data_IF_338913819220
#
_entry.id   IF_338913819220
#
_cell.length_a   1.000
_cell.length_b   1.000
_cell.length_c   1.000
_cell.angle_alpha   90.00
_cell.angle_beta   90.00
_cell.angle_gamma   90.00
#
_symmetry.space_group_name_H-M   'P 1'
#
loop_
_entity.id
_entity.type
_entity.pdbx_description
1 polymer ?
#
# COMPACT_ATOMS: atom_id res chain seq x y z
N UNK A 1 4.01 26.71 -22.19
CA UNK A 1 5.44 26.13 -22.99
C UNK A 1 5.71 27.28 -23.87
N UNK A 2 6.70 27.37 -24.86
CA UNK A 2 6.35 27.34 -25.80
C UNK A 2 6.95 26.33 -27.22
N UNK A 3 6.42 26.18 -27.83
CA UNK A 3 6.70 25.00 -28.92
C UNK A 3 7.44 25.14 -30.14
N UNK A 4 8.03 25.78 -30.57
CA UNK A 4 9.03 26.44 -31.65
C UNK A 4 9.09 24.67 -32.51
N UNK A 5 8.91 23.50 -32.09
CA UNK A 5 8.96 22.40 -32.51
C UNK A 5 7.15 21.13 -32.69
N UNK A 6 7.05 21.23 -33.74
CA UNK A 6 5.38 20.02 -33.44
C UNK A 6 5.52 18.90 -34.02
N UNK A 7 5.11 18.00 -34.10
CA UNK A 7 5.02 16.81 -34.68
C UNK A 7 3.18 16.63 -35.62
N UNK A 8 3.42 16.16 -36.87
CA UNK A 8 1.93 15.83 -36.79
C UNK A 8 2.52 14.10 -37.55
N UNK A 9 0.90 13.78 -37.85
CA UNK A 9 1.36 12.41 -38.63
C UNK A 9 0.80 12.70 -39.92
N UNK A 10 1.48 12.02 -40.57
CA UNK A 10 1.39 12.62 -42.46
C UNK A 10 1.04 10.94 -43.20
N UNK A 11 1.09 9.95 -41.85
CA UNK A 11 0.50 8.49 -42.73
C UNK A 11 1.15 7.91 -43.47
N UNK A 12 2.32 8.64 -44.02
CA UNK A 12 3.11 8.26 -44.99
C UNK A 12 4.41 7.91 -44.26
N UNK A 13 5.02 6.51 -45.06
CA UNK A 13 6.44 6.19 -44.24
C UNK A 13 7.98 7.44 -44.56
N UNK A 14 8.68 7.76 -43.74
CA UNK A 14 9.45 9.08 -44.16
C UNK A 14 10.87 8.18 -44.25
N UNK A 15 10.69 7.32 -43.51
CA UNK A 15 12.59 6.71 -43.10
C UNK A 15 12.04 4.88 -42.93
N UNK A 16 13.16 4.19 -43.01
CA UNK A 16 13.14 2.58 -42.98
C UNK A 16 13.86 2.62 -41.70
N UNK A 17 13.45 1.25 -40.61
CA UNK A 17 14.21 1.22 -39.81
C UNK A 17 15.21 0.29 -40.08
N UNK A 18 16.42 1.01 -39.14
CA UNK A 18 17.96 0.65 -39.69
C UNK A 18 18.46 0.62 -37.95
N UNK A 19 19.34 -0.62 -37.71
CA UNK A 19 20.24 -0.81 -36.97
C UNK A 19 19.50 -1.06 -35.30
N UNK A 20 19.88 -0.29 -33.94
CA UNK A 20 18.85 -0.71 -33.22
C UNK A 20 17.53 -0.03 -32.76
N UNK A 21 17.19 0.41 -34.05
CA UNK A 21 15.72 1.04 -33.82
C UNK A 21 14.84 0.08 -34.61
N UNK A 22 13.89 -0.45 -33.55
CA UNK A 22 12.82 -1.76 -34.17
C UNK A 22 11.55 -0.81 -34.59
N UNK A 23 11.06 -0.59 -35.55
CA UNK A 23 9.84 0.00 -36.28
C UNK A 23 8.97 -0.03 -35.24
N UNK A 24 7.84 1.01 -34.91
CA UNK A 24 6.92 1.42 -34.52
C UNK A 24 5.96 1.71 -35.14
N UNK A 25 5.88 1.73 -36.30
CA UNK A 25 4.75 2.06 -36.95
C UNK A 25 4.30 3.48 -36.75
N UNK A 26 5.09 4.71 -36.22
CA UNK A 26 4.07 5.75 -35.78
C UNK A 26 5.40 6.63 -35.57
N UNK A 27 6.37 6.69 -35.32
CA UNK A 27 7.74 7.70 -35.22
C UNK A 27 8.11 7.82 -36.87
N UNK A 28 8.16 6.76 -37.65
CA UNK A 28 8.37 6.73 -39.19
C UNK A 28 7.73 7.56 -40.13
N UNK A 29 6.49 7.80 -39.39
CA UNK A 29 5.16 8.58 -40.08
C UNK A 29 4.86 10.24 -39.54
N UNK A 30 5.82 10.74 -38.48
CA UNK A 30 5.96 11.39 -37.90
C UNK A 30 6.43 12.86 -39.31
N UNK A 31 5.96 14.12 -39.13
CA UNK A 31 6.85 14.99 -40.04
C UNK A 31 6.94 16.25 -38.76
N UNK A 32 8.46 16.75 -38.56
CA UNK A 32 8.30 17.88 -37.90
C UNK A 32 7.88 19.17 -38.27
N UNK A 33 7.72 19.97 -37.54
CA UNK A 33 7.14 21.46 -38.24
C UNK A 33 8.13 22.06 -37.16
N UNK A 34 8.69 23.36 -37.82
CA UNK A 34 9.52 24.42 -36.89
C UNK A 34 8.66 25.79 -36.99
N UNK A 35 8.41 26.08 -35.68
CA UNK A 35 7.68 27.16 -35.88
C UNK A 35 8.40 28.64 -35.30
N UNK A 36 8.36 29.97 -35.85
CA UNK A 36 9.10 30.74 -35.16
C UNK A 36 8.75 32.04 -34.58
N UNK A 37 7.25 31.81 -34.78
CA UNK A 37 6.51 32.87 -33.81
C UNK A 37 5.06 32.33 -33.39
N UNK A 38 4.44 33.10 -32.18
CA UNK A 38 3.41 32.45 -31.45
C UNK A 38 1.95 32.20 -32.24
N UNK A 39 1.98 33.51 -34.08
CA UNK A 39 0.85 33.39 -34.58
C UNK A 39 0.62 32.54 -35.07
N UNK A 40 2.09 31.57 -35.64
CA UNK A 40 2.31 30.42 -36.46
C UNK A 40 2.16 29.34 -36.00
N UNK A 41 2.25 29.15 -34.22
CA UNK A 41 2.01 28.17 -33.47
C UNK A 41 0.18 28.21 -33.62
N UNK A 42 -0.44 29.15 -33.27
CA UNK A 42 -1.90 29.11 -33.45
C UNK A 42 -2.64 29.05 -34.38
N UNK A 43 -2.16 29.11 -35.74
CA UNK A 43 -2.57 28.56 -36.90
C UNK A 43 -2.34 27.13 -37.02
N UNK A 44 -1.23 26.48 -36.82
CA UNK A 44 -0.76 25.24 -37.27
C UNK A 44 -1.48 24.43 -35.95
N UNK A 45 -1.75 24.74 -35.07
CA UNK A 45 -2.48 24.04 -34.39
C UNK A 45 -4.25 24.18 -34.57
N UNK A 46 -4.91 25.59 -35.05
CA UNK A 46 -6.21 25.29 -35.14
C UNK A 46 -6.48 24.04 -36.58
N UNK A 47 -5.55 24.46 -37.00
CA UNK A 47 -5.37 23.69 -38.21
C UNK A 47 -5.11 21.63 -38.34
N UNK A 48 -4.68 21.30 -36.98
CA UNK A 48 -4.34 20.51 -36.81
C UNK A 48 -4.98 19.80 -35.77
N UNK A 49 -5.41 20.28 -34.73
CA UNK A 49 -5.86 19.97 -33.27
C UNK A 49 -6.64 18.94 -33.48
N UNK A 50 -7.48 18.57 -34.58
CA UNK A 50 -8.19 17.02 -34.59
C UNK A 50 -6.98 15.78 -34.76
N UNK A 51 -6.00 15.61 -35.08
CA UNK A 51 -4.43 15.10 -34.97
C UNK A 51 -4.88 14.75 -33.14
N UNK A 52 -4.49 15.73 -32.56
CA UNK A 52 -4.35 15.88 -31.25
C UNK A 52 -4.91 15.24 -30.05
N UNK A 53 -6.57 15.94 -30.69
CA UNK A 53 -7.82 15.30 -30.04
C UNK A 53 -8.56 13.99 -30.55
N UNK A 54 -8.58 13.57 -31.04
CA UNK A 54 -9.09 12.49 -32.41
C UNK A 54 -8.22 11.51 -32.73
N UNK A 55 -6.94 11.84 -32.69
CA UNK A 55 -6.36 10.92 -33.33
C UNK A 55 -5.45 10.00 -32.73
N UNK A 56 -5.25 8.68 -32.80
CA UNK A 56 -4.46 7.59 -32.24
C UNK A 56 -3.13 7.94 -31.71
N UNK A 57 -2.79 9.44 -31.88
CA UNK A 57 -1.22 9.12 -31.27
C UNK A 57 -1.11 10.72 -30.57
N UNK A 58 -2.58 11.45 -30.66
CA UNK A 58 -2.10 12.20 -30.06
C UNK A 58 -2.02 12.85 -28.78
N UNK A 59 -1.16 12.22 -27.73
CA UNK A 59 -0.39 12.39 -26.43
C UNK A 59 1.21 12.03 -27.02
N UNK A 60 1.29 11.18 -27.88
CA UNK A 60 2.58 11.00 -28.36
C UNK A 60 2.97 12.09 -28.98
N UNK A 61 2.68 12.69 -30.48
CA UNK A 61 2.43 13.88 -30.66
C UNK A 61 2.89 14.98 -29.84
N UNK A 62 2.11 15.38 -28.83
CA UNK A 62 2.61 16.81 -27.63
C UNK A 62 3.59 16.21 -26.75
N UNK A 63 4.04 15.09 -26.80
CA UNK A 63 5.08 14.35 -25.72
C UNK A 63 7.04 14.60 -26.51
N UNK A 64 6.52 14.44 -27.49
CA UNK A 64 7.53 13.85 -28.90
C UNK A 64 7.82 15.82 -29.45
N UNK A 65 6.80 16.41 -29.16
CA UNK A 65 6.58 18.14 -30.12
C UNK A 65 7.31 19.02 -28.55
N UNK A 66 6.83 18.20 -27.08
CA UNK A 66 7.23 18.97 -25.69
C UNK A 66 8.94 18.96 -25.80
N UNK A 67 9.63 17.38 -26.17
CA UNK A 67 10.73 16.94 -25.68
C UNK A 67 12.06 17.95 -27.32
N UNK A 68 11.29 18.04 -28.35
CA UNK A 68 12.14 18.38 -29.04
C UNK A 68 12.21 19.81 -29.57
N UNK A 69 11.18 20.70 -28.78
CA UNK A 69 10.95 22.18 -28.50
C UNK A 69 11.99 22.74 -27.41
N UNK A 70 12.72 21.33 -26.65
CA UNK A 70 13.68 21.84 -25.67
C UNK A 70 14.64 20.76 -26.05
N UNK A 71 15.23 20.44 -26.96
CA UNK A 71 16.04 20.12 -27.35
C UNK A 71 16.31 18.24 -25.97
N UNK A 72 16.74 16.94 -26.40
CA UNK A 72 17.10 15.84 -26.03
C UNK A 72 18.05 16.17 -25.53
N UNK A 73 19.02 17.16 -25.15
CA UNK A 73 20.08 17.09 -23.95
C UNK A 73 19.88 18.16 -22.53
N UNK A 74 18.83 19.31 -23.49
CA UNK A 74 18.33 20.15 -22.35
C UNK A 74 18.03 19.53 -21.31
N UNK A 75 16.79 18.41 -21.84
CA UNK A 75 15.56 17.52 -21.19
C UNK A 75 16.27 16.75 -20.34
N UNK A 76 17.69 15.90 -20.68
CA UNK A 76 17.99 15.17 -19.99
C UNK A 76 19.29 16.17 -18.92
N UNK A 77 19.39 17.36 -19.44
CA UNK A 77 20.82 17.94 -18.31
C UNK A 77 19.34 18.27 -17.00
N UNK A 78 17.92 18.48 -17.34
CA UNK A 78 16.79 18.60 -16.15
C UNK A 78 17.32 17.76 -14.99
N UNK A 79 17.62 16.35 -15.25
CA UNK A 79 17.39 15.10 -14.34
C UNK A 79 18.08 15.37 -13.27
N UNK A 80 17.61 14.87 -12.03
CA UNK A 80 18.84 14.84 -10.83
C UNK A 80 19.43 13.46 -11.13
N UNK A 81 18.90 12.62 -12.17
CA UNK A 81 19.46 11.30 -12.12
C UNK A 81 19.98 11.08 -13.31
N UNK A 82 21.13 11.08 -14.04
CA UNK A 82 21.47 11.06 -15.53
C UNK A 82 21.08 10.24 -16.19
N UNK A 83 20.75 8.74 -15.87
CA UNK A 83 20.21 7.45 -16.11
C UNK A 83 18.36 7.14 -15.97
N UNK A 84 17.99 8.35 -15.62
CA UNK A 84 16.39 8.32 -15.61
C UNK A 84 15.63 8.66 -16.93
N UNK A 85 14.60 7.91 -17.02
CA UNK A 85 13.91 7.99 -18.68
C UNK A 85 12.54 8.69 -18.07
N UNK A 86 12.10 9.60 -19.25
CA UNK A 86 10.25 9.80 -18.96
C UNK A 86 9.93 9.10 -19.10
N UNK A 87 9.79 7.75 -19.22
CA UNK A 87 8.80 6.78 -19.24
C UNK A 87 9.12 5.81 -17.98
N UNK A 88 8.72 5.57 -16.59
CA UNK A 88 8.98 4.52 -15.95
C UNK A 88 8.58 3.22 -15.99
N UNK A 89 9.04 2.06 -15.27
CA UNK A 89 8.35 0.65 -14.75
C UNK A 89 7.01 0.84 -16.04
N UNK A 90 6.58 -0.23 -16.33
CA UNK A 90 5.16 -0.15 -17.00
C UNK A 90 4.66 0.24 -17.80
N UNK A 91 5.45 1.17 -18.38
CA UNK A 91 4.93 2.41 -18.94
C UNK A 91 4.39 3.73 -18.39
N UNK A 92 4.44 3.75 -17.08
CA UNK A 92 3.53 4.86 -16.94
C UNK A 92 4.47 6.11 -16.89
N UNK A 93 4.15 7.48 -16.76
CA UNK A 93 4.64 8.76 -17.34
C UNK A 93 5.46 8.68 -15.86
N UNK A 94 7.13 9.22 -15.61
CA UNK A 94 7.73 9.65 -14.76
C UNK A 94 7.15 11.34 -14.29
N UNK A 95 7.77 12.15 -13.28
CA UNK A 95 7.57 13.13 -12.97
C UNK A 95 7.98 13.90 -13.69
N UNK A 96 9.49 13.97 -14.47
CA UNK A 96 10.19 14.52 -15.22
C UNK A 96 9.18 14.57 -16.02
N UNK A 97 8.48 13.71 -16.78
CA UNK A 97 7.61 13.77 -18.06
C UNK A 97 6.42 15.13 -17.87
N UNK A 98 5.75 14.80 -16.35
CA UNK A 98 4.55 15.72 -16.02
C UNK A 98 4.98 16.99 -16.05
N UNK A 99 6.44 17.36 -14.88
CA UNK A 99 6.97 18.70 -14.83
C UNK A 99 7.37 19.68 -16.60
N UNK A 100 8.02 18.82 -17.46
CA UNK A 100 8.35 18.55 -18.97
C UNK A 100 6.31 19.47 -19.45
N UNK A 101 5.70 18.26 -19.15
CA UNK A 101 4.48 18.95 -19.69
C UNK A 101 3.92 20.44 -19.34
N UNK A 102 4.13 20.37 -17.89
CA UNK A 102 3.27 21.25 -16.95
C UNK A 102 4.00 22.81 -17.27
N UNK A 103 5.43 22.53 -17.09
CA UNK A 103 6.68 23.58 -16.98
C UNK A 103 7.61 23.97 -18.22
N UNK A 104 7.73 22.90 -19.27
CA UNK A 104 8.92 22.65 -20.07
C UNK A 104 10.22 22.77 -19.70
N UNK A 105 10.62 21.92 -18.44
CA UNK A 105 11.22 21.60 -17.68
C UNK A 105 11.24 20.28 -16.81
N UNK A 106 11.78 19.32 -17.32
CA UNK A 106 11.70 17.70 -16.86
C UNK A 106 12.67 17.92 -15.58
N UNK A 107 12.57 18.83 -14.58
CA UNK A 107 12.89 18.24 -13.01
C UNK A 107 12.24 17.19 -12.73
N UNK A 108 12.68 16.63 -11.87
CA UNK A 108 12.19 15.27 -10.92
C UNK A 108 11.10 15.91 -10.09
N UNK A 109 11.12 17.02 -9.39
CA UNK A 109 10.88 16.97 -8.37
C UNK A 109 9.76 18.35 -8.32
N UNK A 110 8.97 18.10 -7.72
CA UNK A 110 7.13 19.23 -7.37
C UNK A 110 7.63 20.57 -6.44
N UNK A 111 8.84 20.46 -5.82
CA UNK A 111 9.09 21.50 -4.73
C UNK A 111 9.85 22.95 -5.45
N UNK A 112 10.15 23.72 -4.84
CA UNK A 112 10.54 24.87 -4.97
C UNK A 112 11.75 25.10 -5.36
N UNK A 113 12.24 25.54 -6.38
CA UNK A 113 13.70 26.04 -6.52
C UNK A 113 15.10 24.93 -6.09
N UNK A 114 15.80 24.50 -5.31
CA UNK A 114 16.44 23.69 -5.42
C UNK A 114 16.46 22.83 -3.77
N UNK A 115 16.70 21.85 -3.21
CA UNK A 115 16.75 21.55 -2.38
C UNK A 115 17.83 20.79 -1.64
N UNK A 116 18.19 20.98 -0.84
CA UNK A 116 19.54 20.30 -0.20
C UNK A 116 19.61 18.94 0.72
N UNK A 117 19.66 17.99 0.41
CA UNK A 117 19.31 16.60 0.63
C UNK A 117 20.78 16.47 1.84
N UNK A 118 21.04 16.55 2.97
CA UNK A 118 21.98 15.99 3.75
C UNK A 118 21.97 14.50 3.75
N UNK A 119 22.82 13.56 3.41
CA UNK A 119 23.13 12.22 3.53
C UNK A 119 22.85 11.71 4.69
N UNK A 120 23.45 12.96 5.60
CA UNK A 120 24.26 12.37 7.59
C UNK A 120 25.47 12.20 7.39
N UNK A 121 26.40 11.57 6.42
CA UNK A 121 27.34 11.60 5.75
C UNK A 121 28.84 12.57 5.76
N UNK A 122 27.96 13.59 5.50
CA UNK A 122 28.62 15.01 4.82
C UNK A 122 28.37 14.99 3.80
N UNK A 123 28.01 14.32 2.14
CA UNK A 123 27.84 14.61 1.22
C UNK A 123 26.23 15.31 1.41
N UNK A 124 26.11 16.19 0.16
CA UNK A 124 25.06 17.35 0.30
C UNK A 124 24.54 16.80 -1.57
N UNK A 125 23.70 16.36 -1.37
CA UNK A 125 22.73 16.11 -2.67
C UNK A 125 21.67 17.14 -2.85
N UNK A 126 21.96 18.02 -4.10
CA UNK A 126 20.73 18.78 -4.72
C UNK A 126 19.85 18.10 -5.59
N UNK A 127 18.65 18.34 -5.08
CA UNK A 127 17.67 18.49 -6.02
C UNK A 127 16.96 19.52 -6.54
N UNK A 128 16.49 18.98 -8.29
CA UNK A 128 15.98 20.18 -8.44
C UNK A 128 14.68 20.18 -8.60
N UNK A 129 14.25 21.00 -8.22
CA UNK A 129 12.59 21.49 -8.04
C UNK A 129 12.50 22.61 -9.50
N UNK A 130 10.92 23.57 -8.98
CA UNK A 130 10.24 24.54 -9.79
C UNK A 130 11.07 25.80 -9.76
N UNK A 131 11.52 26.09 -10.90
CA UNK A 131 12.37 27.15 -10.84
C UNK A 131 11.46 28.57 -10.69
N UNK A 132 9.98 28.68 -11.03
CA UNK A 132 8.80 29.42 -11.38
C UNK A 132 7.70 29.13 -11.38
N UNK A 133 6.97 29.82 -10.93
CA UNK A 133 5.71 29.72 -11.00
C UNK A 133 5.38 29.51 -12.80
N UNK A 134 3.98 28.12 -12.22
CA UNK A 134 3.78 27.66 -13.96
C UNK A 134 2.75 28.39 -14.09
N UNK A 135 2.24 28.45 -15.52
CA UNK A 135 0.78 28.87 -15.90
C UNK A 135 -0.46 27.63 -15.48
N UNK A 136 0.63 26.14 -15.46
CA UNK A 136 -0.85 25.20 -15.27
C UNK A 136 -0.41 24.69 -14.15
N UNK A 137 -1.17 24.62 -13.16
CA UNK A 137 -0.95 23.87 -11.54
C UNK A 137 -0.89 22.66 -11.31
N UNK A 138 -0.08 22.05 -10.28
CA UNK A 138 -0.18 20.56 -10.20
C UNK A 138 -0.82 20.47 -8.70
N UNK A 139 -1.08 19.23 -8.44
CA UNK A 139 -1.30 18.61 -6.99
C UNK A 139 -1.54 17.55 -6.74
N UNK A 140 -1.13 16.96 -6.01
CA UNK A 140 -0.93 15.49 -5.58
C UNK A 140 -1.52 14.90 -4.20
N UNK A 141 -2.31 13.98 -4.08
CA UNK A 141 -2.37 13.13 -2.85
C UNK A 141 -1.39 12.78 -2.08
N UNK A 142 -0.24 12.46 -2.60
CA UNK A 142 0.93 12.36 -2.10
C UNK A 142 1.52 13.07 -0.98
N UNK A 143 0.77 14.87 -1.21
CA UNK A 143 1.28 15.36 -0.44
C UNK A 143 0.99 15.48 1.00
N UNK A 144 -0.64 15.17 0.89
CA UNK A 144 -1.22 15.11 2.16
C UNK A 144 -1.22 13.69 2.89
N UNK A 145 -0.40 12.93 2.33
CA UNK A 145 0.64 11.72 3.25
C UNK A 145 1.66 11.96 3.78
N UNK A 146 2.47 13.15 3.11
CA UNK A 146 3.85 14.13 3.22
C UNK A 146 4.97 12.83 2.87
N UNK A 147 4.99 12.44 1.35
CA UNK A 147 5.60 11.46 0.64
C UNK A 147 6.27 12.71 -0.39
N UNK A 148 5.63 14.01 -0.70
CA UNK A 148 6.38 15.04 -1.10
C UNK A 148 5.74 15.90 -0.83
N UNK A 149 6.14 17.64 -0.96
CA UNK A 149 5.79 18.55 -0.87
C UNK A 149 5.87 19.58 -2.46
N UNK A 150 4.39 20.05 -2.49
CA UNK A 150 4.19 20.39 -3.88
C UNK A 150 4.10 21.89 -3.47
N UNK A 151 5.46 22.44 -4.41
CA UNK A 151 5.69 24.41 -4.46
C UNK A 151 4.52 25.08 -4.40
N UNK A 152 4.41 26.16 -3.81
CA UNK A 152 3.48 27.24 -4.40
C UNK A 152 3.61 27.27 -6.12
N UNK A 153 4.51 27.41 -6.25
CA UNK A 153 4.79 27.97 -7.96
C UNK A 153 4.08 27.02 -8.58
N UNK A 154 3.79 25.63 -8.14
CA UNK A 154 2.60 24.84 -8.73
C UNK A 154 1.18 24.77 -7.66
N UNK A 155 0.97 24.86 -6.93
CA UNK A 155 0.21 25.28 -6.27
C UNK A 155 -0.63 26.25 -6.34
N UNK A 156 -0.08 27.93 -6.86
CA UNK A 156 -0.54 29.24 -7.57
C UNK A 156 -0.41 29.48 -8.47
N UNK A 157 -0.86 28.51 -9.68
CA UNK A 157 -0.33 28.63 -11.37
C UNK A 157 -0.93 30.16 -11.69
N UNK A 158 -0.59 30.57 -12.83
CA UNK A 158 -1.27 31.86 -13.13
C UNK A 158 -2.73 31.71 -14.10
N UNK A 159 -2.98 30.61 -14.23
CA UNK A 159 -4.74 30.16 -14.66
C UNK A 159 -5.07 29.05 -13.39
N UNK A 160 -6.39 29.59 -12.80
CA UNK A 160 -6.40 28.43 -12.01
C UNK A 160 -7.19 27.10 -12.63
N UNK A 161 -6.00 26.22 -13.13
CA UNK A 161 -5.87 25.35 -13.86
C UNK A 161 -5.21 24.42 -13.44
N UNK A 162 -5.76 23.10 -12.32
CA UNK A 162 -4.69 22.15 -12.00
C UNK A 162 -4.56 20.69 -12.90
N UNK A 163 -3.68 20.35 -12.81
CA UNK A 163 -3.29 18.97 -13.37
C UNK A 163 -3.30 18.23 -11.45
N UNK A 164 -4.17 17.54 -11.28
CA UNK A 164 -4.02 16.60 -9.61
C UNK A 164 -3.96 15.06 -10.27
N UNK A 165 -3.02 14.72 -9.32
CA UNK A 165 -2.45 13.21 -9.24
C UNK A 165 -3.32 12.85 -7.40
N UNK A 166 -4.71 12.59 -7.59
CA UNK A 166 -5.26 12.06 -6.38
C UNK A 166 -4.93 10.52 -6.73
N UNK A 167 -4.79 9.74 -7.26
CA UNK A 167 -4.39 8.13 -6.68
C UNK A 167 -3.33 7.90 -7.95
N UNK A 168 -3.56 6.76 -8.76
CA UNK A 168 -3.29 5.88 -10.17
C UNK A 168 -3.53 6.17 -11.45
N UNK A 169 -3.93 7.42 -10.98
CA UNK A 169 -4.16 9.02 -12.36
C UNK A 169 -4.41 10.06 -12.28
N UNK A 170 -4.05 10.66 -13.48
CA UNK A 170 -3.90 12.12 -13.69
C UNK A 170 -5.15 13.01 -13.78
N UNK A 171 -6.31 14.00 -12.88
CA UNK A 171 -7.70 14.32 -13.33
C UNK A 171 -7.04 15.68 -13.82
N UNK A 172 -8.06 16.73 -14.28
CA UNK A 172 -8.22 17.78 -14.19
C UNK A 172 -8.51 18.58 -13.07
N UNK A 173 -8.68 19.70 -12.54
CA UNK A 173 -9.71 20.37 -11.91
C UNK A 173 -9.33 22.16 -12.28
N UNK A 174 -10.69 23.05 -12.48
CA UNK A 174 -10.29 24.03 -13.03
C UNK A 174 -11.37 25.35 -12.16
N UNK A 175 -11.28 26.69 -12.46
CA UNK A 175 -12.52 26.91 -12.40
C UNK A 175 -12.54 28.45 -12.92
N UNK A 176 -13.57 28.60 -13.87
CA UNK A 176 -13.92 29.46 -14.90
C UNK A 176 -14.16 31.22 -13.95
N UNK A 177 -13.39 31.41 -13.17
CA UNK A 177 -13.32 32.62 -12.23
C UNK A 177 -11.69 32.86 -11.99
N UNK A 178 -11.19 33.44 -13.23
CA UNK A 178 -9.50 34.18 -12.99
C UNK A 178 -9.08 34.83 -12.06
N UNK A 179 -10.11 35.38 -11.67
CA UNK A 179 -9.76 36.29 -10.32
C UNK A 179 -9.54 35.56 -9.08
N UNK A 180 -9.49 34.16 -9.29
CA UNK A 180 -9.29 33.17 -8.17
C UNK A 180 -8.53 33.25 -7.29
N UNK A 181 -6.98 33.26 -7.73
CA UNK A 181 -5.71 33.48 -7.78
C UNK A 181 -5.16 34.77 -7.61
N UNK A 182 -5.47 35.79 -7.82
CA UNK A 182 -5.67 37.11 -7.65
C UNK A 182 -6.29 38.19 -6.99
N UNK A 183 -7.38 37.25 -5.92
CA UNK A 183 -8.32 38.60 -5.58
C UNK A 183 -8.92 37.22 -3.98
N UNK A 184 -8.05 38.10 -2.91
CA UNK A 184 -8.57 37.75 -1.58
C UNK A 184 -9.89 37.00 -1.53
N UNK A 185 -10.82 38.21 -2.21
CA UNK A 185 -12.22 37.70 -1.69
C UNK A 185 -12.85 36.93 -2.51
N UNK A 186 -12.02 36.30 -3.87
CA UNK A 186 -12.85 35.53 -4.59
C UNK A 186 -12.58 33.71 -3.83
N UNK A 187 -11.39 34.15 -2.64
CA UNK A 187 -10.90 32.21 -2.33
C UNK A 187 -12.22 32.17 -0.93
N UNK A 188 -13.13 33.13 -1.32
CA UNK A 188 -14.19 32.02 0.71
C UNK A 188 -15.28 31.43 0.11
N UNK A 189 -15.29 31.52 -1.11
CA UNK A 189 -16.47 31.02 -1.81
C UNK A 189 -16.39 30.58 -2.94
N UNK A 190 -16.23 29.42 -3.70
CA UNK A 190 -15.82 29.29 -5.35
C UNK A 190 -16.40 27.93 -6.15
N UNK A 191 -16.11 28.17 -7.32
CA UNK A 191 -16.77 26.53 -7.46
C UNK A 191 -15.23 25.95 -8.37
N UNK A 192 -15.46 25.09 -8.42
CA UNK A 192 -14.30 23.86 -9.33
C UNK A 192 -14.92 23.20 -10.51
N UNK A 193 -14.34 23.02 -11.16
CA UNK A 193 -15.05 22.16 -12.17
C UNK A 193 -13.92 20.89 -12.22
N UNK A 194 -14.09 19.51 -12.43
CA UNK A 194 -13.79 18.83 -12.12
C UNK A 194 -14.22 17.89 -13.69
N UNK A 195 -12.40 16.66 -14.26
CA UNK A 195 -12.90 15.92 -14.91
C UNK A 195 -12.24 14.89 -14.75
N UNK A 196 -12.48 13.66 -15.12
CA UNK A 196 -11.77 12.78 -15.12
C UNK A 196 -12.02 12.26 -16.54
N UNK A 197 -10.79 11.47 -16.68
CA UNK A 197 -10.67 11.34 -18.24
C UNK A 197 -10.89 9.74 -18.06
N UNK A 198 -10.68 9.06 -17.23
CA UNK A 198 -11.55 7.63 -16.69
C UNK A 198 -12.52 7.14 -16.21
N UNK A 199 -13.54 8.02 -15.80
CA UNK A 199 -14.98 7.80 -15.59
C UNK A 199 -15.82 7.87 -16.76
N UNK A 200 -15.53 8.10 -17.82
CA UNK A 200 -16.42 8.41 -19.01
C UNK A 200 -17.47 9.08 -18.68
N UNK A 201 -16.87 9.90 -18.64
CA UNK A 201 -18.28 11.00 -17.16
C UNK A 201 -19.09 11.71 -18.37
N UNK A 202 -20.51 11.77 -18.19
CA UNK A 202 -21.41 11.99 -18.93
C UNK A 202 -21.49 13.86 -18.46
N UNK A 203 -21.52 13.86 -17.65
CA UNK A 203 -22.13 15.27 -16.84
C UNK A 203 -20.86 16.11 -16.29
N UNK A 204 -21.01 17.48 -16.43
CA UNK A 204 -20.11 17.68 -15.33
C UNK A 204 -20.15 17.64 -14.01
N UNK A 205 -19.07 18.02 -13.34
CA UNK A 205 -18.86 17.92 -11.74
C UNK A 205 -18.40 19.04 -11.60
N UNK A 206 -19.03 19.61 -10.77
CA UNK A 206 -18.96 20.61 -10.41
C UNK A 206 -18.68 21.00 -8.62
N UNK A 207 -17.64 20.71 -7.90
CA UNK A 207 -17.53 21.44 -6.85
C UNK A 207 -17.20 23.01 -6.01
N UNK A 208 -18.63 22.99 -5.39
CA UNK A 208 -18.40 24.24 -4.94
C UNK A 208 -17.78 24.03 -2.86
N UNK A 209 -16.71 24.89 -3.13
CA UNK A 209 -15.79 24.96 -2.38
C UNK A 209 -15.83 26.31 -1.45
N UNK A 210 -16.39 26.15 -0.01
CA UNK A 210 -16.43 27.29 0.92
C UNK A 210 -15.16 27.30 2.13
N UNK A 211 -14.18 27.83 2.11
CA UNK A 211 -12.75 28.13 3.03
C UNK A 211 -13.54 29.10 4.17
N UNK A 212 -14.52 28.69 4.91
CA UNK A 212 -15.14 29.94 5.94
C UNK A 212 -15.67 29.24 6.87
N UNK A 213 -16.22 27.36 6.11
CA UNK A 213 -16.87 26.64 7.53
C UNK A 213 -15.62 25.93 8.25
N UNK A 214 -15.41 25.97 9.21
CA UNK A 214 -15.18 25.15 10.35
C UNK A 214 -15.43 23.99 10.49
N UNK A 215 -15.14 22.83 9.96
CA UNK A 215 -15.67 21.44 10.34
C UNK A 215 -15.19 20.69 12.14
N UNK A 216 -16.83 20.31 12.49
CA UNK A 216 -16.60 19.96 13.57
C UNK A 216 -15.03 18.83 13.67
N UNK A 217 -14.12 18.86 14.60
CA UNK A 217 -13.15 17.59 15.12
C UNK A 217 -13.78 15.99 15.47
N UNK A 218 -14.77 16.28 15.39
CA UNK A 218 -15.49 15.06 15.82
C UNK A 218 -16.05 13.68 14.90
N UNK A 219 -15.68 14.00 13.34
CA UNK A 219 -16.36 13.32 12.60
C UNK A 219 -15.24 12.64 11.89
N UNK A 220 -14.36 11.96 12.71
CA UNK A 220 -12.98 10.80 12.37
C UNK A 220 -13.41 9.69 11.76
N UNK A 221 -14.81 9.30 11.30
CA UNK A 221 -15.23 8.87 10.88
C UNK A 221 -15.76 8.27 9.75
N UNK A 222 -15.57 9.79 9.01
CA UNK A 222 -16.60 10.32 7.53
C UNK A 222 -14.81 9.96 6.26
N UNK A 223 -14.77 8.83 5.84
CA UNK A 223 -13.69 8.76 4.47
C UNK A 223 -14.00 10.14 4.30
N UNK A 224 -13.00 11.01 4.04
CA UNK A 224 -12.51 12.08 3.14
C UNK A 224 -12.12 11.83 1.86
N UNK A 225 -13.40 11.74 0.43
CA UNK A 225 -12.49 11.99 -0.89
C UNK A 225 -11.10 12.22 -0.56
N UNK A 226 -10.30 10.87 -1.74
CA UNK A 226 -8.78 11.75 -2.12
C UNK A 226 -8.65 13.53 -2.93
N UNK A 227 -10.06 13.45 -3.24
CA UNK A 227 -10.15 14.57 -4.06
C UNK A 227 -9.90 16.07 -3.15
N UNK A 228 -10.74 15.97 -2.14
CA UNK A 228 -10.81 16.51 -0.96
C UNK A 228 -9.67 16.69 -0.28
N UNK A 229 -9.04 15.63 -0.20
CA UNK A 229 -7.89 15.96 0.82
C UNK A 229 -6.92 16.50 -0.20
N UNK A 230 -6.51 16.04 -1.83
CA UNK A 230 -5.71 17.07 -2.55
C UNK A 230 -5.82 19.02 -2.52
N UNK A 231 -7.50 19.19 -2.45
CA UNK A 231 -7.62 20.26 -2.36
C UNK A 231 -7.25 21.31 -1.43
N UNK A 232 -7.42 20.65 -0.35
CA UNK A 232 -7.10 21.13 1.56
C UNK A 232 -5.98 21.63 1.52
N UNK A 233 -4.91 20.91 1.07
CA UNK A 233 -3.63 20.25 1.00
C UNK A 233 -3.10 21.71 0.27
N UNK A 234 -3.73 21.94 -0.77
CA UNK A 234 -2.57 22.32 -1.72
C UNK A 234 -3.75 24.25 -1.92
N UNK A 235 -4.72 24.04 -2.36
CA UNK A 235 -5.46 25.35 -2.18
C UNK A 235 -5.30 26.39 -0.79
N UNK A 236 -6.00 25.39 0.00
CA UNK A 236 -5.57 26.31 1.50
C UNK A 236 -4.45 26.59 1.83
N UNK A 237 -3.66 26.24 1.87
CA UNK A 237 -1.68 26.22 1.91
C UNK A 237 -1.59 27.64 1.16
N UNK A 238 -1.87 27.71 -0.50
CA UNK A 238 -1.36 28.85 -1.38
C UNK A 238 -2.34 29.62 -1.45
N UNK A 239 -3.08 30.11 -0.75
CA UNK A 239 -4.43 31.22 -0.17
C UNK A 239 -4.24 31.63 1.42
N UNK A 240 -3.20 31.07 1.50
CA UNK A 240 -3.08 31.37 3.31
C UNK A 240 -3.92 31.42 4.05
N UNK A 241 -4.57 30.29 3.80
CA UNK A 241 -5.30 29.51 4.82
C UNK A 241 -4.66 28.23 5.28
N UNK A 242 -4.05 28.54 6.70
CA UNK A 242 -3.52 27.53 7.59
C UNK A 242 -5.21 27.13 8.24
N UNK A 243 -5.68 26.20 6.74
CA UNK A 243 -6.03 25.23 7.57
C UNK A 243 -4.90 24.29 8.53
N UNK A 244 -5.51 23.86 9.66
CA UNK A 244 -4.39 23.07 10.29
C UNK A 244 -4.12 21.92 9.45
N UNK A 245 -3.33 22.11 8.55
CA UNK A 245 -2.44 20.98 8.62
C UNK A 245 -1.82 21.20 9.65
N UNK A 246 -2.27 20.04 11.09
CA UNK A 246 -1.20 20.00 12.19
C UNK A 246 0.27 20.02 11.41
N UNK A 247 1.38 20.54 11.44
CA UNK A 247 2.33 20.75 11.86
C UNK A 247 2.03 19.45 13.51
N UNK A 248 1.50 18.59 12.69
CA UNK A 248 1.83 17.86 13.86
C UNK A 248 3.20 17.75 14.19
N UNK A 249 3.69 18.10 15.46
CA UNK A 249 4.95 17.97 16.41
C UNK A 249 4.61 16.24 15.82
N UNK A 250 5.57 15.58 14.99
CA UNK A 250 5.62 14.54 14.59
C UNK A 250 4.48 13.61 15.17
N UNK A 251 3.71 13.79 13.86
CA UNK A 251 2.26 12.78 13.94
C UNK A 251 2.94 11.21 14.59
N UNK A 252 2.37 11.19 15.53
CA UNK A 252 2.87 10.19 16.37
C UNK A 252 2.08 9.10 15.43
N UNK A 253 3.20 8.40 15.10
CA UNK A 253 3.37 7.81 13.08
C UNK A 253 2.01 7.47 13.43
N UNK A 254 1.40 7.76 12.37
CA UNK A 254 -0.45 7.04 12.58
C UNK A 254 -0.06 5.65 11.93
N UNK A 255 -0.40 4.72 12.74
CA UNK A 255 0.21 2.96 12.97
C UNK A 255 -0.68 2.67 11.06
N UNK A 256 0.40 2.62 10.37
CA UNK A 256 0.21 2.05 9.17
C UNK A 256 -0.21 0.58 9.18
N UNK A 257 -1.70 0.45 9.15
CA UNK A 257 -2.41 -0.80 9.33
C UNK A 257 -2.04 -2.01 8.59
N UNK A 258 -1.25 -1.48 7.19
CA UNK A 258 -0.60 -2.67 6.52
C UNK A 258 0.67 -2.82 6.60
N UNK A 259 1.47 -2.07 7.27
CA UNK A 259 2.68 -2.43 7.73
C UNK A 259 2.57 -2.80 8.81
N UNK A 260 1.74 -2.89 9.44
CA UNK A 260 2.20 -3.58 10.86
C UNK A 260 1.22 -4.88 10.38
N UNK A 261 0.27 -5.03 9.53
CA UNK A 261 -0.22 -6.84 9.50
C UNK A 261 0.50 -7.67 8.61
N UNK A 262 1.79 -6.75 7.36
CA UNK A 262 2.70 -7.45 6.93
C UNK A 262 3.73 -7.80 7.81
N UNK A 263 3.95 -7.38 8.69
CA UNK A 263 5.11 -7.52 9.80
C UNK A 263 4.67 -8.50 10.29
N UNK A 264 3.28 -8.57 10.78
CA UNK A 264 2.94 -9.71 11.62
C UNK A 264 3.20 -11.36 10.82
N UNK A 265 2.69 -11.37 9.62
CA UNK A 265 2.60 -11.92 8.76
C UNK A 265 3.56 -12.73 7.97
N UNK A 266 4.74 -11.64 7.90
CA UNK A 266 6.15 -12.18 7.20
C UNK A 266 6.96 -12.54 8.37
N UNK A 267 7.20 -12.03 9.58
CA UNK A 267 7.27 -12.97 10.91
C UNK A 267 7.28 -14.47 11.10
N UNK A 268 5.57 -14.86 11.19
CA UNK A 268 5.29 -15.96 11.23
C UNK A 268 5.37 -16.62 10.19
N UNK A 269 5.50 -16.28 8.79
CA UNK A 269 5.93 -17.19 8.03
C UNK A 269 7.78 -17.47 7.90
N UNK A 270 8.31 -16.68 8.36
CA UNK A 270 9.77 -17.17 8.85
C UNK A 270 10.09 -17.73 9.19
N UNK A 271 9.38 -17.38 10.96
CA UNK A 271 9.73 -18.26 11.88
C UNK A 271 8.62 -19.90 11.77
N UNK A 272 7.61 -20.34 10.96
CA UNK A 272 7.04 -21.23 10.25
C UNK A 272 8.14 -21.82 9.18
N UNK A 273 9.18 -21.30 8.85
CA UNK A 273 9.97 -21.41 7.60
C UNK A 273 11.56 -22.00 8.43
N UNK A 274 11.51 -21.19 9.37
CA UNK A 274 12.49 -21.70 10.42
C UNK A 274 12.52 -22.36 11.37
N UNK A 275 11.63 -22.73 11.78
CA UNK A 275 11.64 -23.28 13.07
C UNK A 275 10.33 -24.69 12.96
N UNK A 276 9.69 -24.43 11.71
CA UNK A 276 8.49 -25.05 11.63
C UNK A 276 8.69 -26.86 11.81
N UNK A 277 9.60 -27.51 10.86
CA UNK A 277 10.39 -28.58 10.89
C UNK A 277 10.28 -28.98 12.48
N UNK A 278 10.72 -28.32 13.33
CA UNK A 278 11.20 -28.54 14.91
C UNK A 278 10.10 -28.96 15.50
N UNK A 279 9.44 -28.27 15.43
CA UNK A 279 8.15 -27.75 16.87
C UNK A 279 6.47 -28.10 16.04
N UNK A 280 6.61 -27.68 14.43
CA UNK A 280 5.38 -27.03 13.45
C UNK A 280 4.95 -25.51 14.20
N UNK A 281 5.92 -24.68 14.54
CA UNK A 281 6.08 -23.57 14.98
C UNK A 281 4.58 -23.11 15.09
N UNK A 282 3.63 -23.27 16.47
CA UNK A 282 2.61 -22.75 16.49
C UNK A 282 2.38 -21.65 16.73
N UNK A 283 3.41 -20.77 17.72
CA UNK A 283 3.56 -19.64 17.98
C UNK A 283 2.68 -18.86 18.71
N UNK A 284 1.09 -19.76 19.00
CA UNK A 284 -0.37 -18.75 19.16
C UNK A 284 -0.92 -20.35 19.73
N UNK A 285 -1.13 -20.30 20.92
CA UNK A 285 -2.37 -21.05 21.87
C UNK A 285 -3.92 -21.10 21.27
N UNK A 286 -4.14 -20.60 20.27
CA UNK A 286 -5.45 -20.75 19.59
C UNK A 286 -4.94 -21.97 18.27
N UNK A 287 -4.05 -21.74 17.83
CA UNK A 287 -3.32 -22.41 16.54
C UNK A 287 -3.11 -23.94 17.51
N UNK A 288 -2.14 -23.84 18.75
CA UNK A 288 -1.85 -24.95 19.11
C UNK A 288 -3.76 -25.85 19.93
N UNK A 289 -4.75 -24.87 20.79
CA UNK A 289 -5.33 -25.74 20.95
C UNK A 289 -6.21 -26.82 19.04
N UNK A 290 -6.56 -25.87 18.51
CA UNK A 290 -7.00 -26.22 16.93
C UNK A 290 -6.03 -27.76 16.97
N UNK A 291 -5.23 -27.89 17.10
CA UNK A 291 -3.99 -29.09 16.77
C UNK A 291 -4.59 -30.09 17.45
N UNK A 292 -4.63 -29.81 18.71
CA UNK A 292 -4.84 -30.33 19.81
C UNK A 292 -6.89 -31.00 19.44
N UNK A 293 -7.40 -30.06 19.46
CA UNK A 293 -8.87 -30.95 18.85
C UNK A 293 -9.22 -31.61 17.70
N UNK A 294 -8.09 -31.28 16.80
CA UNK A 294 -7.82 -31.92 15.45
C UNK A 294 -7.45 -33.45 15.89
N UNK A 295 -6.75 -33.55 16.93
CA UNK A 295 -6.08 -34.96 17.59
C UNK A 295 -4.72 -35.07 17.14
N UNK A 296 -3.74 -34.11 16.96
CA UNK A 296 -2.47 -33.90 15.90
C UNK A 296 -1.38 -33.89 17.25
N UNK A 297 -1.72 -33.04 18.38
CA UNK A 297 -1.13 -33.32 19.27
C UNK A 297 -1.11 -33.95 20.54
N UNK A 298 -0.64 -34.51 21.65
CA UNK A 298 -0.55 -35.23 23.01
C UNK A 298 -1.40 -33.67 23.94
N UNK A 299 -1.96 -33.86 24.97
CA UNK A 299 -2.75 -32.75 25.64
C UNK A 299 -1.11 -32.21 26.44
N UNK A 300 -0.08 -33.25 26.89
CA UNK A 300 0.45 -32.89 27.48
C UNK A 300 1.55 -31.67 26.85
N UNK A 301 2.05 -32.24 25.45
CA UNK A 301 2.47 -30.97 24.42
C UNK A 301 1.76 -29.83 24.36
N UNK A 302 0.40 -30.07 24.30
CA UNK A 302 -0.34 -28.97 24.10
C UNK A 302 0.03 -27.60 25.45
N UNK A 303 -0.14 -28.18 26.53
CA UNK A 303 0.11 -27.38 27.71
C UNK A 303 1.82 -26.67 27.66
N UNK A 304 2.21 -27.85 27.38
CA UNK A 304 3.42 -26.85 27.61
C UNK A 304 3.99 -26.04 26.08
N UNK A 305 3.08 -26.40 25.35
CA UNK A 305 3.40 -25.17 24.23
C UNK A 305 2.55 -23.91 24.67
N UNK A 306 1.83 -23.95 25.37
CA UNK A 306 0.95 -22.95 25.25
C UNK A 306 2.04 -22.43 26.89
N UNK A 307 2.73 -22.64 27.83
CA UNK A 307 3.33 -22.08 28.31
C UNK A 307 4.43 -21.31 28.23
N UNK A 308 4.70 -22.51 26.97
CA UNK A 308 6.67 -21.75 26.53
C UNK A 308 5.91 -20.34 25.58
N UNK A 309 4.58 -20.71 24.83
CA UNK A 309 4.40 -19.07 24.11
C UNK A 309 3.80 -18.31 24.69
N UNK A 310 3.39 -18.00 26.20
CA UNK A 310 3.16 -17.29 26.87
C UNK A 310 4.45 -16.74 27.74
N UNK A 311 5.52 -17.65 28.04
CA UNK A 311 6.49 -17.14 28.57
C UNK A 311 7.42 -15.98 27.99
N UNK A 312 7.44 -16.94 26.23
CA UNK A 312 8.11 -16.16 25.11
C UNK A 312 7.26 -14.52 25.21
N UNK A 313 6.27 -14.63 24.62
CA UNK A 313 5.67 -13.64 24.31
C UNK A 313 5.66 -12.43 25.55
N UNK A 314 5.81 -12.80 27.10
CA UNK A 314 6.23 -11.65 28.27
C UNK A 314 7.75 -11.43 27.99
N UNK A 315 8.31 -12.67 28.21
CA UNK A 315 9.47 -12.20 27.96
C UNK A 315 10.18 -11.09 26.45
N UNK A 316 9.82 -11.16 25.44
CA UNK A 316 9.61 -10.32 24.43
C UNK A 316 8.70 -8.90 24.70
N UNK A 317 8.32 -8.91 25.19
CA UNK A 317 6.82 -7.52 25.50
C UNK A 317 8.09 -7.00 26.49
N UNK A 318 8.87 -7.66 27.14
CA UNK A 318 9.51 -7.34 28.37
C UNK A 318 11.11 -6.25 27.52
N UNK A 319 11.44 -7.17 26.87
CA UNK A 319 12.93 -6.42 26.02
C UNK A 319 12.03 -5.20 25.31
N UNK A 320 11.52 -5.72 24.62
CA UNK A 320 10.58 -4.13 23.54
C UNK A 320 10.56 -3.11 24.63
N UNK A 321 9.99 -2.93 26.09
CA UNK A 321 9.64 -2.23 27.19
C UNK A 321 10.76 -1.57 27.06
N UNK A 322 12.04 -2.71 27.48
CA UNK A 322 12.97 -1.84 27.70
C UNK A 322 13.90 -0.68 26.74
N UNK A 323 13.77 -1.45 25.30
CA UNK A 323 14.25 -1.02 24.04
C UNK A 323 13.68 0.58 23.78
N UNK A 324 12.40 0.59 24.21
CA UNK A 324 11.62 1.21 23.55
C UNK A 324 11.46 2.30 24.90
N UNK A 325 11.96 2.64 25.75
CA UNK A 325 11.73 3.26 27.20
C UNK A 325 12.14 4.79 26.88
N UNK A 326 12.59 5.07 26.19
CA UNK A 326 12.69 6.54 25.60
C UNK A 326 11.36 7.00 24.68
N UNK A 327 10.29 6.43 24.52
CA UNK A 327 9.18 7.01 23.76
C UNK A 327 8.25 7.07 24.03
N UNK A 328 7.67 8.36 24.08
CA UNK A 328 6.22 8.48 25.36
C UNK A 328 5.49 7.83 24.35
N UNK A 329 4.24 7.70 25.51
CA UNK A 329 3.13 7.19 25.60
C UNK A 329 2.81 5.59 24.69
N UNK A 330 4.14 4.79 24.68
CA UNK A 330 4.25 3.04 24.37
C UNK A 330 3.02 2.23 25.22
N UNK A 331 2.50 1.98 24.39
CA UNK A 331 1.22 0.83 24.56
C UNK A 331 1.91 -0.42 24.24
N UNK A 332 2.83 -0.37 24.14
CA UNK A 332 3.45 -1.75 23.53
C UNK A 332 3.12 -3.03 23.42
N UNK A 333 2.08 -2.15 21.98
CA UNK A 333 1.33 -2.61 20.63
C UNK A 333 -0.07 -3.81 21.83
N UNK A 334 -0.31 -3.53 22.75
CA UNK A 334 -1.07 -3.71 23.63
C UNK A 334 -2.54 -4.07 22.98
N UNK A 335 -3.02 -5.52 22.64
CA UNK A 335 -5.06 -5.14 21.92
C UNK A 335 -5.93 -4.94 22.96
N UNK A 336 -6.66 -3.74 22.61
CA UNK A 336 -7.54 -3.17 23.04
C UNK A 336 -9.08 -3.28 22.30
N UNK A 337 -10.00 -2.89 22.64
CA UNK A 337 -10.98 -2.56 21.88
C UNK A 337 -10.91 -1.47 21.30
N UNK A 338 -11.40 -0.67 19.94
CA UNK A 338 -11.36 0.35 19.80
C UNK A 338 -12.65 0.92 19.87
N UNK A 339 -12.65 2.49 20.25
CA UNK A 339 -14.08 3.57 20.40
C UNK A 339 -15.24 2.60 19.39
N UNK A 340 -15.64 2.63 20.56
CA UNK A 340 -17.24 2.10 19.28
C UNK A 340 -17.89 0.90 19.27
N UNK A 341 -16.52 0.14 19.57
CA UNK A 341 -16.53 -1.37 19.21
C UNK A 341 -17.22 -2.14 20.61
N UNK A 342 -18.28 -2.73 20.66
CA UNK A 342 -18.73 -3.34 22.02
C UNK A 342 -17.80 -4.40 22.59
N UNK A 343 -17.37 -5.35 23.61
CA UNK A 343 -17.10 -6.72 23.71
C UNK A 343 -17.75 -7.70 23.02
N UNK A 344 -19.00 -7.80 22.31
CA UNK A 344 -19.45 -9.13 22.03
C UNK A 344 -19.12 -8.55 20.12
N UNK A 345 -18.80 -7.68 19.73
CA UNK A 345 -18.81 -7.14 18.46
C UNK A 345 -16.78 -7.47 18.15
N UNK A 346 -15.96 -7.82 19.82
CA UNK A 346 -14.82 -7.52 19.50
C UNK A 346 -14.58 -9.01 19.22
N UNK A 347 -15.59 -9.83 20.55
CA UNK A 347 -15.52 -11.31 20.52
C UNK A 347 -15.91 -11.68 19.04
N UNK A 348 -16.77 -11.30 18.43
CA UNK A 348 -17.32 -11.83 16.92
C UNK A 348 -16.21 -11.78 16.01
N UNK A 349 -15.11 -10.63 15.97
CA UNK A 349 -14.33 -10.08 14.82
C UNK A 349 -12.65 -11.24 15.52
N UNK A 350 -12.56 -11.31 16.18
CA UNK A 350 -11.11 -12.29 16.91
C UNK A 350 -12.13 -13.76 16.87
N UNK A 351 -13.11 -13.94 16.98
CA UNK A 351 -13.51 -15.46 16.42
C UNK A 351 -13.65 -15.75 14.75
N UNK A 352 -13.48 -14.80 14.06
CA UNK A 352 -13.68 -14.96 12.20
C UNK A 352 -12.12 -15.18 11.88
N UNK A 353 -11.37 -13.90 12.53
CA UNK A 353 -10.41 -13.54 12.53
C UNK A 353 -8.98 -15.12 12.65
N UNK A 354 -9.45 -15.49 14.07
CA UNK A 354 -8.49 -16.74 14.33
C UNK A 354 -9.27 -18.04 13.81
N UNK A 355 -10.19 -18.16 13.36
CA UNK A 355 -11.34 -19.15 12.36
C UNK A 355 -10.55 -19.53 11.47
N UNK A 356 -9.86 -18.42 10.32
CA UNK A 356 -9.24 -18.10 9.13
C UNK A 356 -8.42 -18.90 9.33
N UNK A 357 -7.49 -18.60 10.19
CA UNK A 357 -5.98 -18.86 10.99
C UNK A 357 -5.92 -20.31 10.87
N UNK A 358 -6.76 -20.60 11.71
CA UNK A 358 -6.28 -22.20 12.44
C UNK A 358 -7.06 -23.01 11.27
N UNK A 359 -7.81 -22.72 10.12
CA UNK A 359 -8.22 -23.30 9.05
C UNK A 359 -7.26 -23.29 7.93
N UNK A 360 -6.35 -21.82 7.99
CA UNK A 360 -5.52 -22.25 7.23
C UNK A 360 -4.26 -23.32 7.55
N UNK A 361 -3.55 -23.05 8.84
CA UNK A 361 -2.88 -23.77 9.35
C UNK A 361 -3.81 -25.69 9.14
N UNK A 362 -4.52 -25.92 9.51
CA UNK A 362 -5.30 -27.08 9.13
C UNK A 362 -4.63 -27.68 7.69
N UNK A 363 -5.21 -26.77 7.01
CA UNK A 363 -5.25 -27.16 5.30
C UNK A 363 -3.90 -27.04 4.74
N UNK A 364 -2.95 -26.24 5.22
CA UNK A 364 -1.26 -26.35 4.84
C UNK A 364 -0.87 -27.45 5.63
N UNK A 365 -1.04 -27.89 6.36
CA UNK A 365 -0.04 -29.28 7.31
C UNK A 365 -1.10 -30.61 7.53
N UNK A 366 -1.84 -30.77 6.40
CA UNK A 366 -2.59 -31.94 5.86
C UNK A 366 -1.88 -32.68 5.26
N UNK A 367 -1.26 -33.76 5.60
CA UNK A 367 -0.46 -34.54 4.74
C UNK A 367 -1.31 -35.40 3.34
N UNK A 368 -2.64 -35.25 3.82
CA UNK A 368 -3.26 -35.64 2.70
C UNK A 368 -3.62 -34.67 1.46
N UNK A 369 -3.29 -33.20 1.64
CA UNK A 369 -3.05 -32.49 0.80
C UNK A 369 -1.71 -32.65 0.06
N UNK A 370 -2.38 -33.57 -1.54
CA UNK A 370 -1.58 -33.28 -3.12
C UNK A 370 -1.27 -32.51 -3.94
N UNK A 371 -2.40 -32.18 -4.23
CA UNK A 371 -2.93 -30.77 -4.77
C UNK A 371 -1.83 -29.62 -5.37
N UNK A 372 -1.04 -29.15 -4.19
CA UNK A 372 -0.11 -27.94 -4.36
C UNK A 372 1.31 -28.29 -4.12
N UNK A 373 2.39 -27.77 -4.57
CA UNK A 373 3.82 -27.89 -4.12
C UNK A 373 4.13 -26.53 -3.53
N UNK A 374 3.23 -25.37 -2.89
CA UNK A 374 3.33 -24.25 -2.48
C UNK A 374 4.01 -24.58 -1.30
N UNK A 375 4.29 -22.77 -0.58
CA UNK A 375 5.38 -22.94 0.56
C UNK A 375 3.94 -22.65 1.71
N UNK A 376 3.82 -23.56 2.50
CA UNK A 376 2.95 -23.85 3.85
C UNK A 376 3.02 -22.52 4.74
N UNK A 377 4.17 -22.08 5.07
CA UNK A 377 5.03 -21.40 5.90
C UNK A 377 4.41 -19.85 5.38
N UNK A 378 4.38 -20.04 3.84
CA UNK A 378 3.99 -18.37 3.68
C UNK A 378 2.40 -18.43 3.71
N UNK A 379 1.54 -19.46 3.15
CA UNK A 379 0.71 -19.56 3.02
C UNK A 379 -0.37 -19.02 4.89
N UNK A 380 0.95 -19.40 5.30
CA UNK A 380 0.29 -19.70 7.40
C UNK A 380 0.79 -17.75 7.43
N UNK A 381 1.19 -17.31 7.10
CA UNK A 381 1.89 -16.20 7.32
C UNK A 381 0.90 -14.82 6.63
N UNK A 382 0.68 -15.61 5.34
CA UNK A 382 -0.33 -14.39 4.38
C UNK A 382 -2.17 -14.38 5.13
N UNK A 383 -2.35 -15.13 5.93
CA UNK A 383 -3.21 -15.52 6.68
C UNK A 383 -3.27 -14.75 7.66
N UNK A 384 -2.11 -14.57 8.41
CA UNK A 384 -2.28 -13.96 9.96
C UNK A 384 -1.77 -12.24 9.30
N UNK A 385 -1.26 -12.05 8.22
CA UNK A 385 -1.37 -10.94 7.68
C UNK A 385 -2.75 -10.20 7.26
N UNK A 386 -3.80 -11.32 6.82
CA UNK A 386 -5.06 -10.80 6.49
C UNK A 386 -6.00 -10.75 7.78
N UNK A 387 -5.56 -11.64 8.73
CA UNK A 387 -6.35 -11.37 9.96
C UNK A 387 -6.15 -10.06 10.82
N UNK A 388 -4.66 -9.52 10.62
CA UNK A 388 -4.32 -7.94 11.10
C UNK A 388 -5.08 -7.33 10.26
N UNK A 389 -5.03 -7.44 8.89
CA UNK A 389 -5.57 -6.23 7.98
C UNK A 389 -7.53 -6.30 8.41
N UNK A 390 -7.91 -6.58 8.62
CA UNK A 390 -9.27 -6.90 9.20
C UNK A 390 -9.75 -6.63 10.49
N UNK A 391 -8.77 -7.17 11.81
CA UNK A 391 -8.91 -6.71 13.09
C UNK A 391 -8.53 -5.73 13.92
N UNK A 392 -7.15 -4.92 12.89
CA UNK A 392 -6.19 -3.62 13.86
C UNK A 392 -7.34 -3.00 14.65
N UNK A 393 -7.96 -2.60 13.05
CA UNK A 393 -8.72 -1.27 13.49
C UNK A 393 -10.15 -1.27 15.17
N UNK A 394 -10.35 -2.82 15.04
CA UNK A 394 -11.48 -2.90 16.30
C UNK A 394 -10.69 -3.69 17.10
N UNK A 395 -9.90 -4.29 17.23
CA UNK A 395 -9.64 -4.71 18.54
C UNK A 395 -7.78 -5.14 18.65
N UNK A 396 -7.12 -4.49 17.57
CA UNK A 396 -5.56 -4.49 17.74
C UNK A 396 -5.28 -5.90 17.11
N UNK A 397 -6.05 -6.66 16.40
CA UNK A 397 -5.88 -7.99 16.16
C UNK A 397 -5.06 -8.52 17.25
N UNK A 398 -6.12 -9.30 17.85
CA UNK A 398 -6.20 -9.93 19.31
C UNK A 398 -5.14 -11.66 18.22
N UNK A 399 -6.06 -12.58 17.74
CA UNK A 399 -5.84 -13.49 17.17
C UNK A 399 -5.16 -14.80 17.96
N UNK A 400 -4.47 -14.50 18.57
CA UNK A 400 -3.11 -15.03 19.65
C UNK A 400 -3.17 -14.91 21.17
N UNK A 401 -3.70 -15.79 22.02
CA UNK A 401 -3.41 -15.26 23.10
C UNK A 401 -2.54 -14.97 23.89
N UNK A 402 -1.56 -15.69 23.27
CA UNK A 402 -0.08 -15.27 24.28
C UNK A 402 0.44 -14.33 23.68
N UNK A 403 -0.15 -13.46 22.51
CA UNK A 403 0.00 -11.92 21.88
C UNK A 403 -0.06 -11.34 22.77
N UNK A 404 -1.19 -11.42 23.13
CA UNK A 404 -2.48 -10.16 23.95
C UNK A 404 -1.60 -10.37 24.95
N UNK A 405 -1.58 -11.57 26.05
CA UNK A 405 -1.15 -11.89 27.25
C UNK A 405 0.47 -11.28 27.43
N UNK A 406 1.70 -11.48 26.91
CA UNK A 406 2.69 -10.71 26.82
C UNK A 406 2.03 -9.82 26.67
N UNK A 407 1.76 -8.55 26.34
CA UNK A 407 1.43 -7.14 26.58
C UNK A 407 0.93 -6.76 27.43
N UNK A 408 -0.09 -7.55 27.97
CA UNK A 408 -0.62 -7.25 28.71
C UNK A 408 -0.55 -7.34 29.94
N UNK A 409 0.56 -8.32 30.71
CA UNK A 409 0.88 -8.42 31.36
C UNK A 409 2.51 -7.67 31.78
N UNK A 410 2.98 -6.91 31.06
CA UNK A 410 3.96 -6.19 31.32
C UNK A 410 3.61 -4.66 31.01
N UNK A 411 2.20 -4.17 30.62
CA UNK A 411 1.37 -2.93 30.35
C UNK A 411 1.13 -3.05 32.10
N UNK A 412 0.67 -4.29 32.52
CA UNK A 412 -0.32 -4.31 33.49
C UNK A 412 -2.11 -4.44 33.60
N UNK A 413 -2.36 -3.90 32.37
CA UNK A 413 -3.93 -3.44 31.62
C UNK A 413 -4.31 -4.68 31.53
N UNK A 414 -5.00 -5.26 32.01
CA UNK A 414 -5.89 -6.07 31.41
C UNK A 414 -7.66 -6.00 31.27
N UNK A 415 -8.03 -4.75 30.98
CA UNK A 415 -9.34 -4.65 30.51
C UNK A 415 -9.92 -5.67 28.96
N UNK A 416 -10.83 -5.99 29.03
CA UNK A 416 -11.57 -6.63 28.25
C UNK A 416 -10.60 -7.98 27.54
N UNK A 417 -9.72 -8.15 28.43
CA UNK A 417 -8.47 -9.34 28.05
C UNK A 417 -9.22 -10.86 27.82
N UNK A 418 -10.41 -11.64 28.63
CA UNK A 418 -10.71 -12.17 28.70
C UNK A 418 -11.25 -12.24 26.95
N UNK A 419 -11.47 -11.77 26.19
CA UNK A 419 -12.05 -11.72 24.58
C UNK A 419 -11.05 -12.74 24.14
N UNK A 420 -9.59 -12.22 23.85
CA UNK A 420 -8.40 -12.36 23.39
C UNK A 420 -7.94 -13.88 23.74
N UNK A 421 -8.94 -14.23 24.34
CA UNK A 421 -8.84 -15.71 25.23
C UNK A 421 -9.93 -16.45 24.41
N UNK A 422 -11.12 -16.32 24.82
CA UNK A 422 -12.45 -16.72 24.65
C UNK A 422 -12.59 -16.67 22.88
N UNK A 423 -12.36 -15.59 22.72
CA UNK A 423 -12.62 -15.42 20.83
C UNK A 423 -12.05 -16.50 19.84
N UNK A 424 -10.37 -16.35 20.46
CA UNK A 424 -9.67 -17.07 19.37
C UNK A 424 -9.74 -18.62 19.64
N UNK A 425 -9.98 -18.96 21.18
CA UNK A 425 -10.14 -20.20 21.20
C UNK A 425 -11.36 -21.17 20.95
N UNK A 426 -12.64 -20.24 20.51
CA UNK A 426 -13.52 -20.32 20.14
C UNK A 426 -13.73 -20.86 18.55
N UNK A 427 -12.71 -19.54 17.54
CA UNK A 427 -12.72 -19.83 16.74
C UNK A 427 -11.35 -20.59 15.92
N UNK A 428 -10.79 -20.87 16.35
CA UNK A 428 -9.93 -22.41 16.52
C UNK A 428 -10.48 -23.51 16.60
N UNK A 429 -11.50 -23.91 17.46
CA UNK A 429 -12.43 -25.39 17.93
C UNK A 429 -13.66 -25.19 16.38
N UNK A 430 -14.24 -23.91 16.07
CA UNK A 430 -14.90 -24.02 14.77
C UNK A 430 -13.69 -24.35 13.71
N UNK A 431 -12.76 -23.99 13.17
CA UNK A 431 -11.91 -24.38 12.14
C UNK A 431 -11.90 -26.01 12.24
N UNK A 432 -11.38 -26.44 12.89
CA UNK A 432 -11.22 -27.99 13.55
C UNK A 432 -12.72 -28.40 13.22
N UNK A 433 -13.53 -28.06 13.95
CA UNK A 433 -15.15 -28.87 13.30
C UNK A 433 -15.72 -28.59 11.92
N UNK A 434 -14.91 -27.09 11.11
CA UNK A 434 -15.30 -26.99 9.73
C UNK A 434 -14.37 -28.35 9.07
N UNK A 435 -13.15 -28.06 9.16
CA UNK A 435 -12.10 -28.86 8.56
C UNK A 435 -12.35 -30.80 8.63
N UNK A 436 -11.72 -31.16 10.26
CA UNK A 436 -12.08 -32.07 9.49
C UNK A 436 -13.08 -33.07 9.97
N UNK A 437 -14.54 -32.68 9.69
CA UNK A 437 -15.75 -32.70 9.78
C UNK A 437 -17.14 -32.63 8.12
N UNK A 438 -16.57 -31.28 7.49
CA UNK A 438 -17.05 -31.02 6.56
C UNK A 438 -16.19 -31.12 5.38
N UNK A 439 -15.28 -30.34 5.42
CA UNK A 439 -14.24 -30.26 4.26
C UNK A 439 -13.22 -31.54 3.55
N UNK A 440 -12.89 -31.72 5.04
CA UNK A 440 -11.25 -32.63 4.52
C UNK A 440 -11.95 -33.62 5.53
N UNK A 441 -13.18 -34.76 6.22
CA UNK A 441 -13.41 -35.73 6.79
C UNK A 441 -12.34 -36.79 6.74
N UNK A 442 -11.62 -36.56 8.03
CA UNK A 442 -10.47 -37.81 8.51
C UNK A 442 -11.63 -39.62 8.38
N UNK A 443 -11.11 -40.64 7.17
CA UNK A 443 -11.65 -41.57 7.35
C UNK A 443 -11.61 -42.85 8.54
N UNK A 444 -10.41 -42.20 9.64
CA UNK A 444 -9.92 -43.30 10.54
C UNK A 444 -10.89 -43.01 11.56
N UNK A 445 -11.15 -44.08 12.85
CA UNK A 445 -11.78 -43.75 13.98
C UNK A 445 -11.69 -42.66 14.41
N UNK A 446 -12.65 -42.17 15.09
CA UNK A 446 -12.44 -40.98 16.57
C UNK A 446 -11.87 -41.52 17.31
N UNK A 447 -12.16 -42.88 17.90
CA UNK A 447 -11.72 -43.56 18.98
C UNK A 447 -10.06 -43.68 19.03
N UNK A 448 -9.86 -44.60 17.72
CA UNK A 448 -8.32 -44.09 17.22
C UNK A 448 -7.67 -43.08 17.45
N UNK A 449 -8.09 -41.90 16.42
CA UNK A 449 -7.63 -40.58 16.45
C UNK A 449 -7.62 -39.65 18.25
N UNK A 450 -8.50 -40.24 18.93
CA UNK A 450 -7.92 -39.59 20.65
C UNK A 450 -7.14 -40.39 20.98
N UNK A 451 -6.56 -41.43 20.75
CA UNK A 451 -5.55 -41.94 21.48
C UNK A 451 -4.33 -41.09 21.41
N UNK A 452 -4.04 -40.26 20.81
CA UNK A 452 -2.84 -39.31 20.43
C UNK A 452 -2.83 -38.43 21.34
N UNK A 453 -4.26 -37.83 22.24
CA UNK A 453 -3.98 -37.31 23.35
C UNK A 453 -3.15 -37.62 24.61
N UNK A 454 -2.58 -38.99 24.69
CA UNK A 454 -2.54 -39.97 25.94
C UNK A 454 -1.11 -40.07 25.42
N UNK A 455 -1.16 -40.70 24.08
CA UNK A 455 0.36 -41.68 23.51
C UNK A 455 1.20 -40.70 22.31
N UNK A 456 0.71 -39.46 22.44
CA UNK A 456 1.47 -38.49 21.49
C UNK A 456 1.36 -39.52 20.02
N UNK A 457 1.59 -38.58 18.70
CA UNK A 457 1.51 -39.07 17.23
C UNK A 457 1.83 -40.42 17.21
N UNK A 458 1.28 -41.47 17.02
CA UNK A 458 2.03 -42.32 16.44
C UNK A 458 2.67 -42.77 15.22
N UNK A 459 3.76 -42.13 14.77
CA UNK A 459 4.30 -42.44 13.34
C UNK A 459 3.22 -43.54 11.87
N UNK A 460 2.30 -42.80 11.33
CA UNK A 460 2.06 -44.23 10.99
C UNK A 460 3.41 -44.50 10.19
N UNK A 461 3.98 -45.59 10.11
CA UNK A 461 4.58 -46.51 9.19
C UNK A 461 4.09 -45.93 7.67
N UNK A 462 4.70 -45.45 7.09
CA UNK A 462 4.99 -45.35 5.43
C UNK A 462 4.89 -46.79 4.72
N UNK A 463 3.69 -47.39 4.64
CA UNK A 463 3.51 -48.43 3.97
C UNK A 463 4.02 -48.62 2.65
N UNK A 464 4.10 -47.72 2.02
CA UNK A 464 4.28 -47.22 0.08
C UNK A 464 5.72 -46.73 0.37
N UNK A 465 6.79 -46.53 1.11
CA UNK A 465 7.91 -46.52 0.73
C UNK A 465 8.58 -47.60 0.15
N UNK A 466 8.90 -47.50 -0.96
CA UNK A 466 9.95 -48.36 -1.82
C UNK A 466 11.35 -48.59 -1.20
N UNK A 467 11.52 -49.67 -0.13
CA UNK A 467 12.12 -49.98 1.23
C UNK A 467 13.51 -50.25 0.51
N UNK A 468 14.27 -49.42 -0.32
CA UNK A 468 15.72 -50.46 -1.40
C UNK A 468 16.42 -50.43 -0.49
N UNK A 469 16.80 -50.49 1.51
CA UNK A 469 17.71 -51.03 2.18
C UNK A 469 17.06 -51.52 3.30
N UNK A 470 15.98 -53.07 3.00
CA UNK A 470 15.79 -53.23 4.44
C UNK A 470 17.39 -54.18 5.06
N UNK A 471 17.68 -53.76 5.43
CA UNK A 471 19.06 -54.34 6.30
C UNK A 471 17.75 -55.40 7.32
N UNK A 472 17.71 -56.25 7.10
CA UNK A 472 16.98 -57.52 7.28
C UNK A 472 17.88 -58.10 8.76
N UNK A 473 17.50 -57.29 9.84
CA UNK A 473 17.96 -57.97 11.24
C UNK A 473 17.69 -59.43 11.97
N UNK A 474 18.42 -60.14 10.92
CA UNK A 474 18.14 -61.56 11.34
C UNK A 474 18.50 -61.46 13.46
N UNK A 475 17.34 -62.36 14.05
CA UNK A 475 17.22 -62.67 15.26
C UNK A 475 18.03 -63.92 15.08
N UNK A 476 18.90 -63.67 16.18
CA UNK A 476 19.84 -65.07 16.31
C UNK A 476 18.85 -66.04 16.84
N UNK A 477 19.23 -67.32 16.43
CA UNK A 477 18.74 -68.63 16.99
C UNK A 477 18.77 -69.00 18.54
#
# INVERSE_FOLDING_TARGET
MHLPFLFRASGTQHFSPTGKYKADGVLETLTLHSLTCYEELVTFLQQSIHQFEAGPYGCILLALSAILSRSTELVRQDFDVPTSHLIGAHGYCTQELVNLLLTGKAVSNVFNDVVELDSGNGNITLLKGIAARSDIGFLSLFEHYNVCQVGCFLKTPRFPIWVVCSESHFSVLFSLHPELLRNWRAERLFDLYYYDGLANQQEQIRLTVDTTQTIPEDRDNDLVPPLELCIRTSIGSALGFNYPVKNNQTAGASQDNVKVSLAFGLSIATLAQSVGHISGAHLNPAVTLGLLLSCQISILRAIMYIIAQCVGAIVATAILSGVTSSLPDNSLGRNELAPGVNSGQGLGIEIIGTLQLVLCVLATTDRRRRDLGGSGPLAIGLSVALGHLLAIDYTGCGINPARSFGSSVITHNFKDHWIFWVGPFIGGALAVLIYDFILAPRSSDLTDRVKVWTSGQVEEYDLDGDDINSRVEMKPK
#
